data_IF_552580775315
#
_entry.id   IF_552580775315
#
_cell.length_a   1.000
_cell.length_b   1.000
_cell.length_c   1.000
_cell.angle_alpha   90.00
_cell.angle_beta   90.00
_cell.angle_gamma   90.00
#
_symmetry.space_group_name_H-M   'P 1'
#
loop_
_entity.id
_entity.type
_entity.pdbx_description
1 polymer ?
#
# COMPACT_ATOMS: atom_id res chain seq x y z
N UNK A 1 -10.39 0.64 4.76
CA UNK A 1 -9.48 -0.38 3.53
C UNK A 1 -8.10 -1.43 4.09
N UNK A 2 -8.03 -2.42 3.58
CA UNK A 2 -6.81 -3.28 3.92
C UNK A 2 -5.64 -3.06 2.71
N UNK A 3 -4.88 -3.68 3.24
CA UNK A 3 -3.42 -4.49 1.98
C UNK A 3 -4.12 -5.66 2.48
N UNK A 4 -3.96 -6.61 1.20
CA UNK A 4 -3.84 -7.96 0.58
C UNK A 4 -3.11 -8.49 0.28
N UNK A 5 -2.49 -9.73 0.50
CA UNK A 5 -1.05 -9.93 -0.27
C UNK A 5 -2.24 -11.50 -1.17
N UNK A 6 -1.77 -10.89 -2.67
CA UNK A 6 -2.18 -12.29 -3.37
C UNK A 6 -0.99 -13.04 -4.27
N UNK A 7 -1.24 -14.23 -3.62
CA UNK A 7 0.23 -15.34 -4.21
C UNK A 7 -0.62 -15.64 -5.58
N UNK A 8 0.08 -15.37 -6.60
CA UNK A 8 -0.09 -15.63 -7.81
C UNK A 8 0.57 -17.25 -8.33
N UNK A 9 0.26 -17.53 -9.05
CA UNK A 9 0.63 -18.84 -10.00
C UNK A 9 2.08 -19.20 -10.37
N UNK A 10 2.75 -17.92 -10.74
CA UNK A 10 3.76 -17.94 -10.98
C UNK A 10 5.03 -17.78 -9.78
N UNK A 11 4.45 -17.83 -8.74
CA UNK A 11 5.21 -17.71 -7.30
C UNK A 11 5.56 -15.87 -7.53
N UNK A 12 4.92 -14.99 -7.85
CA UNK A 12 5.01 -13.38 -7.11
C UNK A 12 3.81 -13.53 -6.49
N UNK A 13 3.69 -12.17 -5.14
CA UNK A 13 2.51 -11.94 -4.64
C UNK A 13 2.31 -10.76 -5.08
N UNK A 14 1.24 -10.47 -5.35
CA UNK A 14 1.00 -8.79 -5.61
C UNK A 14 0.15 -8.16 -4.14
N UNK A 15 0.64 -7.48 -3.83
CA UNK A 15 0.26 -5.95 -2.84
C UNK A 15 -0.99 -5.44 -3.36
N UNK A 16 -2.06 -5.68 -2.97
CA UNK A 16 -2.80 -4.98 -3.45
C UNK A 16 -4.06 -4.22 -2.00
N UNK A 17 -4.64 -2.72 -2.31
CA UNK A 17 -5.56 -2.24 -1.12
C UNK A 17 -6.69 -2.96 -1.68
N UNK A 18 -7.22 -3.36 -0.93
CA UNK A 18 -8.96 -3.45 -1.12
C UNK A 18 -9.91 -2.64 0.03
N UNK A 19 -10.91 -2.11 -0.42
CA UNK A 19 -12.16 -1.90 0.28
C UNK A 19 -13.34 -2.47 0.48
N UNK A 20 -13.82 -2.68 1.80
CA UNK A 20 -15.24 -3.41 2.00
C UNK A 20 -16.15 -2.34 1.78
N UNK A 21 -16.86 -2.48 0.76
CA UNK A 21 -18.45 -1.85 0.39
C UNK A 21 -19.53 -2.62 0.30
N UNK A 22 -20.55 -2.75 1.03
CA UNK A 22 -21.75 -3.03 0.95
C UNK A 22 -21.56 -5.06 1.25
N UNK A 23 -20.55 -5.25 1.82
CA UNK A 23 -20.55 -6.82 2.31
C UNK A 23 -19.44 -7.37 0.74
N UNK A 24 -18.85 -6.31 -0.03
CA UNK A 24 -18.17 -6.97 -1.22
C UNK A 24 -16.74 -6.44 -1.01
N UNK A 25 -15.70 -6.95 -1.50
CA UNK A 25 -14.13 -6.71 -1.65
C UNK A 25 -14.40 -6.37 -2.86
N UNK A 26 -13.55 -5.32 -2.90
CA UNK A 26 -13.70 -4.25 -4.56
C UNK A 26 -12.12 -3.63 -4.15
N UNK A 27 -11.18 -4.34 -4.74
CA UNK A 27 -9.86 -3.88 -5.35
C UNK A 27 -9.70 -2.47 -5.64
N UNK A 28 -9.23 -1.33 -4.89
CA UNK A 28 -9.08 -0.33 -5.73
C UNK A 28 -7.70 0.54 -6.10
N UNK A 29 -6.86 -0.29 -5.11
CA UNK A 29 -5.53 -0.08 -5.57
C UNK A 29 -4.24 -1.14 -5.50
N UNK A 30 -3.89 -1.51 -6.62
CA UNK A 30 -2.43 -2.44 -6.81
C UNK A 30 -1.38 -1.87 -6.79
N UNK A 31 -0.25 -1.96 -5.58
CA UNK A 31 0.94 -1.47 -5.74
C UNK A 31 1.76 -1.98 -6.25
N UNK A 32 1.49 -3.35 -6.56
CA UNK A 32 2.66 -4.17 -7.61
C UNK A 32 3.19 -5.61 -7.03
N UNK A 33 3.82 -6.36 -7.96
CA UNK A 33 3.99 -7.75 -7.48
C UNK A 33 5.08 -7.74 -7.20
N UNK A 34 6.05 -8.52 -6.14
CA UNK A 34 7.26 -8.91 -6.06
C UNK A 34 7.74 -10.62 -5.78
N UNK A 35 8.64 -11.03 -5.35
CA UNK A 35 8.81 -12.21 -5.16
C UNK A 35 9.69 -12.34 -3.70
N UNK A 36 10.98 -10.82 -3.49
CA UNK A 36 11.64 -11.05 -2.47
C UNK A 36 11.07 -10.48 -0.97
N UNK A 37 11.35 -10.47 -0.18
CA UNK A 37 10.66 -10.07 0.77
C UNK A 37 10.57 -8.28 1.19
N UNK A 38 12.11 -8.17 0.34
CA UNK A 38 12.21 -6.44 0.92
C UNK A 38 11.13 -5.66 -0.25
N UNK A 39 11.18 -6.63 -1.60
CA UNK A 39 9.80 -6.16 -2.65
C UNK A 39 9.23 -5.58 -2.49
N UNK A 40 8.80 -6.77 -1.07
CA UNK A 40 7.05 -6.58 -0.42
C UNK A 40 6.48 -5.97 0.27
N UNK A 41 7.73 -5.81 1.03
CA UNK A 41 8.09 -4.47 2.52
C UNK A 41 7.79 -3.39 2.09
N UNK A 42 8.60 -2.75 0.65
CA UNK A 42 8.25 -1.59 -0.40
C UNK A 42 7.09 -1.20 -0.68
N UNK A 43 6.44 -2.30 -1.23
CA UNK A 43 5.28 -2.87 -2.15
C UNK A 43 3.92 -2.35 -0.88
N UNK A 44 4.60 -2.93 0.49
CA UNK A 44 2.82 -2.53 1.53
C UNK A 44 3.18 -1.21 2.13
N UNK A 45 4.63 -0.91 2.24
CA UNK A 45 5.06 0.82 2.63
C UNK A 45 3.99 1.50 1.66
N UNK A 46 4.03 1.21 0.41
CA UNK A 46 3.17 2.33 -1.05
C UNK A 46 2.11 2.14 -1.01
N UNK A 47 1.32 1.10 -0.48
CA UNK A 47 0.03 0.49 -0.31
C UNK A 47 -0.45 0.88 1.00
N UNK A 48 0.41 1.55 2.01
CA UNK A 48 0.02 2.09 3.30
C UNK A 48 -0.15 3.31 3.24
N UNK A 49 0.83 3.80 2.59
CA UNK A 49 0.81 5.11 2.30
C UNK A 49 -0.30 5.74 1.44
N UNK A 50 -1.11 4.98 0.03
CA UNK A 50 -2.38 5.22 -0.82
C UNK A 50 -3.48 5.30 0.60
N UNK A 51 -3.69 4.04 1.42
CA UNK A 51 -4.78 3.91 2.40
C UNK A 51 -4.94 5.52 3.30
N UNK A 52 -3.50 5.62 3.78
CA UNK A 52 -3.33 6.85 4.26
C UNK A 52 -4.26 8.33 3.40
N UNK A 53 -3.44 8.29 2.34
CA UNK A 53 -3.85 9.75 1.23
C UNK A 53 -5.72 9.85 1.42
N UNK A 54 -6.18 8.15 0.93
CA UNK A 54 -7.29 8.02 0.53
C UNK A 54 -7.96 8.65 1.62
N UNK A 55 -7.70 7.90 2.55
CA UNK A 55 -8.31 8.12 4.13
C UNK A 55 -8.49 9.63 4.98
N UNK A 56 -7.70 10.74 4.05
CA UNK A 56 -7.62 12.05 4.50
C UNK A 56 -7.35 12.31 5.98
N UNK A 57 -7.08 11.13 6.96
CA UNK A 57 -6.31 11.16 8.32
C UNK A 57 -4.79 12.00 7.85
N UNK A 58 -4.68 12.88 8.19
CA UNK A 58 -3.15 13.70 8.50
C UNK A 58 -2.45 12.92 9.52
N UNK A 59 -1.40 12.04 9.52
CA UNK A 59 -0.85 11.63 10.66
C UNK A 59 -1.03 12.37 11.68
N UNK A 60 -1.09 11.82 12.70
CA UNK A 60 -1.26 13.23 13.94
C UNK A 60 0.02 13.57 14.78
N UNK A 61 1.39 12.74 14.17
CA UNK A 61 2.85 12.99 13.91
C UNK A 61 3.23 13.20 12.61
N UNK A 62 3.32 14.18 11.89
CA UNK A 62 4.71 14.49 11.11
C UNK A 62 6.10 14.12 11.30
N UNK A 63 6.50 13.27 10.87
CA UNK A 63 7.72 13.16 11.01
C UNK A 63 8.50 13.92 10.54
N UNK A 64 9.67 14.62 10.74
CA UNK A 64 10.41 16.07 9.84
C UNK A 64 11.23 15.01 8.78
N UNK A 65 10.99 13.86 8.98
CA UNK A 65 12.33 12.88 7.89
C UNK A 65 10.84 12.67 6.61
N UNK A 66 9.99 12.38 6.91
CA UNK A 66 9.02 12.60 5.82
C UNK A 66 8.82 13.32 4.27
N UNK A 67 9.16 14.85 4.98
CA UNK A 67 8.87 15.80 4.25
C UNK A 67 10.17 15.83 3.18
N UNK A 68 11.40 15.11 3.72
CA UNK A 68 13.07 15.70 3.18
C UNK A 68 12.52 14.80 1.66
N UNK A 69 11.43 13.16 1.53
CA UNK A 69 11.90 12.77 0.76
C UNK A 69 10.92 13.31 -1.01
N UNK A 70 10.18 14.36 0.26
CA UNK A 70 9.07 14.58 -1.57
C UNK A 70 10.02 16.00 -2.10
N UNK A 71 10.92 16.52 -1.36
CA UNK A 71 11.92 17.60 -2.03
C UNK A 71 12.85 17.18 -3.31
N UNK A 72 12.90 15.89 -3.56
CA UNK A 72 13.91 15.60 -4.82
C UNK A 72 13.92 15.21 -5.92
N UNK A 73 12.83 15.63 -6.23
CA UNK A 73 12.17 14.88 -7.64
C UNK A 73 11.87 15.94 -8.56
#
# INVERSE_FOLDING_TARGET
MFIRENKNRSGTVSIQVVEKNKGRNKVIFTAGSGVTPVELELLKIKAQKFIEDQSGLLPLFLDQEDLIVQTFV
#
